data_IF_291342844880
#
_entry.id   IF_291342844880
#
_cell.length_a   1.000
_cell.length_b   1.000
_cell.length_c   1.000
_cell.angle_alpha   90.00
_cell.angle_beta   90.00
_cell.angle_gamma   90.00
#
_symmetry.space_group_name_H-M   'P 1'
#
loop_
_entity.id
_entity.type
_entity.pdbx_description
1 polymer ?
#
# COMPACT_ATOMS: atom_id res chain seq x y z
N UNK A 1 15.31 -14.21 3.26
CA UNK A 1 14.49 -15.34 3.05
C UNK A 1 13.77 -14.94 4.07
N UNK A 2 12.19 -15.26 3.83
CA UNK A 2 11.23 -15.49 4.59
C UNK A 2 11.15 -16.31 5.56
N UNK A 3 10.82 -16.22 7.24
CA UNK A 3 10.38 -17.46 7.58
C UNK A 3 9.38 -17.15 8.70
N UNK A 4 9.33 -18.10 9.85
CA UNK A 4 8.44 -18.06 10.65
C UNK A 4 8.69 -16.65 11.39
N UNK A 5 9.65 -15.83 11.57
CA UNK A 5 9.95 -14.86 12.24
C UNK A 5 9.60 -13.41 11.21
N UNK A 6 9.26 -13.62 10.18
CA UNK A 6 9.18 -12.55 9.28
C UNK A 6 7.97 -11.53 9.37
N UNK A 7 8.21 -10.32 9.95
CA UNK A 7 7.30 -9.14 10.15
C UNK A 7 6.45 -8.73 8.67
N UNK A 8 5.44 -8.47 8.86
CA UNK A 8 4.56 -8.11 7.96
C UNK A 8 4.10 -6.75 8.35
N UNK A 9 3.84 -5.64 7.47
CA UNK A 9 3.53 -4.26 8.56
C UNK A 9 3.51 -2.87 8.13
N UNK A 10 2.56 -2.41 7.69
CA UNK A 10 2.39 -1.00 6.82
C UNK A 10 3.00 0.19 7.95
N UNK A 11 3.55 0.89 7.14
CA UNK A 11 3.72 2.29 7.76
C UNK A 11 3.45 3.49 6.98
N UNK A 12 3.19 4.53 7.88
CA UNK A 12 3.65 5.89 6.61
C UNK A 12 4.85 6.22 6.84
N UNK A 13 4.92 6.82 5.21
CA UNK A 13 5.66 7.40 5.31
C UNK A 13 6.21 8.82 5.96
N UNK A 14 7.44 9.83 5.69
CA UNK A 14 7.48 10.78 6.19
C UNK A 14 6.34 11.62 5.43
N UNK A 15 6.34 11.94 4.27
CA UNK A 15 5.24 12.70 3.61
C UNK A 15 3.95 12.39 4.23
N UNK A 16 3.38 11.10 4.05
CA UNK A 16 2.48 10.59 4.94
C UNK A 16 1.92 11.17 6.13
N UNK A 17 3.06 11.34 7.02
CA UNK A 17 3.11 11.49 8.44
C UNK A 17 2.58 13.16 8.55
N UNK A 18 3.35 13.99 7.83
CA UNK A 18 3.23 15.29 7.51
C UNK A 18 2.13 15.82 7.27
N UNK A 19 1.43 15.05 5.72
CA UNK A 19 -0.24 15.09 5.47
C UNK A 19 -0.96 14.96 6.44
N UNK A 20 -0.85 13.82 7.25
CA UNK A 20 -2.25 13.58 7.86
C UNK A 20 -2.33 14.33 9.08
N UNK A 21 -0.75 14.64 9.78
CA UNK A 21 -0.73 16.04 10.90
C UNK A 21 -1.28 17.44 10.22
N UNK A 22 -1.00 17.67 8.66
CA UNK A 22 -2.06 18.60 8.14
C UNK A 22 -3.50 18.58 7.94
N UNK A 23 -3.51 17.33 7.68
CA UNK A 23 -5.23 16.82 7.57
C UNK A 23 -5.82 17.05 8.87
N UNK A 24 -5.24 16.25 10.06
CA UNK A 24 -6.01 16.64 11.45
C UNK A 24 -5.98 18.19 11.77
N UNK A 25 -5.16 18.68 11.89
CA UNK A 25 -4.58 20.17 12.18
C UNK A 25 -6.12 21.47 11.43
N UNK A 26 -6.37 20.80 9.98
CA UNK A 26 -7.12 21.64 9.04
C UNK A 26 -8.59 21.45 9.00
N UNK A 27 -8.83 20.19 10.52
CA UNK A 27 -9.95 19.54 10.26
C UNK A 27 -10.05 18.83 8.78
N UNK A 28 -9.97 18.50 8.16
CA UNK A 28 -10.13 18.01 6.28
C UNK A 28 -9.95 16.67 5.92
N UNK A 29 -10.69 15.48 5.98
CA UNK A 29 -10.76 14.44 5.40
C UNK A 29 -9.46 14.28 4.41
N UNK A 30 -8.71 13.75 4.84
CA UNK A 30 -8.04 12.97 3.71
C UNK A 30 -7.90 11.83 2.97
N UNK A 31 -7.65 12.05 1.94
CA UNK A 31 -8.41 11.41 0.68
C UNK A 31 -7.09 10.63 -0.03
N UNK A 32 -7.44 9.08 0.12
CA UNK A 32 -6.43 8.38 -0.58
C UNK A 32 -6.60 7.92 -2.11
N UNK A 33 -6.71 8.29 -3.14
CA UNK A 33 -6.83 7.60 -4.85
C UNK A 33 -6.37 6.41 -5.23
N UNK A 34 -5.46 6.48 -5.12
CA UNK A 34 -4.31 5.01 -5.73
C UNK A 34 -3.97 3.91 -4.76
N UNK A 35 -3.88 2.61 -5.18
CA UNK A 35 -2.92 1.94 -4.33
C UNK A 35 -2.10 0.98 -5.39
N UNK A 36 -0.77 0.67 -4.78
CA UNK A 36 0.55 0.32 -5.60
C UNK A 36 0.56 -1.24 -5.28
N UNK A 37 0.93 -1.88 -6.06
CA UNK A 37 1.76 -3.25 -5.76
C UNK A 37 2.44 -3.57 -6.60
N UNK A 38 3.57 -4.38 -5.77
CA UNK A 38 4.84 -4.58 -6.87
C UNK A 38 5.56 -5.71 -6.10
N UNK A 39 6.46 -6.42 -6.83
CA UNK A 39 7.00 -8.00 -6.67
C UNK A 39 8.30 -7.64 -5.93
N UNK A 40 9.28 -6.26 -5.56
CA UNK A 40 10.38 -6.05 -5.41
C UNK A 40 11.88 -6.94 -5.53
N UNK A 41 11.66 -6.46 -6.77
CA UNK A 41 12.60 -7.66 -7.65
C UNK A 41 12.84 -9.07 -6.96
N UNK A 42 11.73 -9.85 -6.68
CA UNK A 42 11.92 -10.65 -5.58
C UNK A 42 12.45 -11.38 -4.62
N UNK A 43 13.04 -9.76 -3.89
CA UNK A 43 13.49 -9.26 -2.69
C UNK A 43 12.45 -9.52 -1.28
N UNK A 44 12.97 -9.15 -0.49
CA UNK A 44 12.18 -9.29 1.14
C UNK A 44 12.56 -8.36 1.28
N UNK A 45 11.39 -6.86 0.54
CA UNK A 45 11.40 -5.60 1.42
C UNK A 45 11.02 -5.16 2.88
N UNK A 46 11.75 -4.50 3.34
CA UNK A 46 11.44 -3.82 4.56
C UNK A 46 10.75 -2.35 4.35
N UNK A 47 9.62 -2.11 5.19
CA UNK A 47 9.32 -0.62 4.53
C UNK A 47 9.96 0.46 5.34
N UNK A 48 10.19 1.41 4.73
CA UNK A 48 10.97 2.74 4.88
C UNK A 48 10.06 4.01 5.27
N UNK A 49 10.22 4.70 5.97
CA UNK A 49 9.68 6.05 6.55
C UNK A 49 10.45 6.96 4.67
N UNK A 50 11.47 6.69 4.30
CA UNK A 50 11.94 7.76 3.15
C UNK A 50 11.54 7.20 2.00
N UNK A 51 10.86 6.26 2.07
CA UNK A 51 9.95 5.87 0.37
C UNK A 51 9.43 6.79 0.23
N UNK A 52 9.40 7.02 -1.15
CA UNK A 52 8.78 7.64 -2.35
C UNK A 52 8.33 7.30 -3.44
N UNK A 53 8.58 5.62 -3.68
CA UNK A 53 7.91 4.83 -4.69
C UNK A 53 7.73 2.99 -3.96
N UNK A 54 7.41 2.30 -4.81
CA UNK A 54 7.62 1.03 -4.35
C UNK A 54 9.43 0.46 -5.56
N UNK A 55 9.85 -0.84 -4.79
CA UNK A 55 11.16 -0.87 -5.76
C UNK A 55 10.85 -1.51 -6.99
N UNK A 56 10.08 -2.26 -6.94
CA UNK A 56 9.32 -2.60 -8.87
C UNK A 56 8.21 -2.59 -8.60
N UNK A 57 7.28 -1.82 -8.68
CA UNK A 57 5.91 -1.31 -8.90
C UNK A 57 5.14 -2.16 -10.47
N UNK A 58 4.52 -3.15 -10.61
CA UNK A 58 3.90 -3.44 -11.58
C UNK A 58 2.56 -2.74 -11.53
N UNK A 59 2.25 -2.79 -11.18
CA UNK A 59 0.45 -2.26 -10.68
C UNK A 59 0.19 -0.82 -9.85
N UNK A 60 -0.41 -0.17 -10.73
CA UNK A 60 -1.61 0.96 -9.74
C UNK A 60 -2.61 1.37 -10.35
N UNK A 61 -3.56 1.48 -9.75
CA UNK A 61 -5.14 1.51 -9.44
C UNK A 61 -5.95 2.16 -8.53
N UNK A 62 -7.23 2.73 -9.24
CA UNK A 62 -7.75 3.16 -8.19
C UNK A 62 -7.78 2.42 -6.78
N UNK A 63 -8.57 3.10 -5.59
CA UNK A 63 -8.76 2.45 -4.56
C UNK A 63 -10.37 2.02 -4.68
N UNK A 64 -10.93 1.08 -4.26
CA UNK A 64 -12.19 0.71 -4.16
C UNK A 64 -13.05 1.61 -3.47
N UNK A 65 -12.44 1.61 -2.03
CA UNK A 65 -12.62 1.69 -0.62
C UNK A 65 -12.19 2.05 0.18
N UNK A 66 -12.21 3.04 1.01
CA UNK A 66 -11.79 4.21 2.24
C UNK A 66 -12.42 4.31 3.24
N UNK A 67 -11.89 3.46 4.40
CA UNK A 67 -13.21 3.51 5.55
C UNK A 67 -11.83 3.42 6.56
N UNK A 68 -12.42 4.03 7.75
CA UNK A 68 -12.32 4.00 8.94
C UNK A 68 -12.33 2.37 9.70
N UNK A 69 -11.66 2.08 10.23
CA UNK A 69 -12.20 0.49 11.12
C UNK A 69 -13.26 0.90 12.09
N UNK A 70 -14.16 0.34 12.38
CA UNK A 70 -15.36 0.89 13.47
C UNK A 70 -15.22 0.61 14.56
N UNK A 71 -14.09 0.03 14.85
CA UNK A 71 -13.45 -1.17 16.20
C UNK A 71 -12.19 0.18 16.82
N UNK A 72 -11.89 0.61 15.68
CA UNK A 72 -10.34 1.51 15.98
C UNK A 72 -10.32 2.69 14.87
N UNK A 73 -11.09 3.81 15.40
CA UNK A 73 -10.90 5.14 15.04
C UNK A 73 -9.56 5.61 14.04
N UNK A 74 -8.52 5.01 15.08
CA UNK A 74 -6.75 5.65 14.47
C UNK A 74 -6.59 4.62 13.19
N UNK A 75 -7.55 3.57 12.75
CA UNK A 75 -6.97 2.79 11.58
C UNK A 75 -7.78 3.14 10.50
N UNK A 76 -7.28 3.02 9.62
CA UNK A 76 -7.61 3.25 7.87
C UNK A 76 -7.51 1.98 7.00
N UNK A 77 -8.64 1.56 6.79
CA UNK A 77 -8.98 0.38 5.98
C UNK A 77 -8.88 1.12 4.41
N UNK A 78 -8.09 1.05 3.62
CA UNK A 78 -7.94 1.27 2.45
C UNK A 78 -7.53 -0.63 1.35
N UNK A 79 -9.04 -0.86 0.40
CA UNK A 79 -9.09 -1.38 0.06
C UNK A 79 -9.19 -1.70 -1.64
N UNK A 80 -8.36 -2.24 -2.68
CA UNK A 80 -8.57 -2.48 -3.99
C UNK A 80 -8.48 -3.60 -4.19
N UNK A 81 -8.95 -4.17 -5.39
CA UNK A 81 -9.24 -5.23 -6.18
C UNK A 81 -8.70 -5.54 -7.59
N UNK A 82 -7.64 -6.57 -6.95
CA UNK A 82 -6.97 -6.93 -8.52
C UNK A 82 -7.51 -7.38 -9.39
N UNK A 83 -8.17 -7.38 -10.59
CA UNK A 83 -9.19 -7.85 -11.51
C UNK A 83 -8.48 -9.12 -12.14
N UNK A 84 -9.38 -10.39 -12.08
CA UNK A 84 -9.03 -12.05 -12.26
C UNK A 84 -7.67 -11.81 -13.88
N UNK A 85 -7.71 -10.88 -15.01
CA UNK A 85 -7.42 -10.83 -16.02
C UNK A 85 -5.45 -10.02 -15.80
N UNK A 86 -5.79 -9.38 -14.51
CA UNK A 86 -4.46 -8.86 -13.99
C UNK A 86 -3.96 -9.37 -13.36
N UNK A 87 -2.46 -9.84 -13.58
CA UNK A 87 -1.97 -10.85 -12.55
C UNK A 87 -0.75 -11.34 -13.50
N UNK A 88 -0.18 -12.74 -12.91
CA UNK A 88 1.39 -13.16 -13.41
C UNK A 88 2.33 -12.84 -12.47
N UNK A 89 1.96 -12.32 -11.27
CA UNK A 89 3.15 -11.36 -10.78
C UNK A 89 3.18 -11.54 -9.38
N UNK A 90 4.13 -11.84 -8.49
CA UNK A 90 4.17 -11.65 -7.26
C UNK A 90 4.26 -10.12 -7.06
N UNK A 91 3.45 -10.49 -5.57
CA UNK A 91 3.34 -9.13 -4.23
C UNK A 91 3.76 -9.64 -3.08
N UNK A 92 4.65 -8.52 -3.12
CA UNK A 92 5.68 -8.31 -1.78
C UNK A 92 5.74 -7.10 -1.46
N UNK A 93 5.67 -6.14 -2.07
CA UNK A 93 5.52 -4.48 -1.55
C UNK A 93 4.09 -4.34 -2.25
N UNK A 94 3.25 -3.33 -1.04
CA UNK A 94 2.19 -2.31 -1.48
C UNK A 94 2.70 -1.03 -0.99
N UNK A 95 1.92 -0.06 -1.81
CA UNK A 95 1.45 1.78 -1.19
C UNK A 95 0.18 2.16 -1.14
N UNK A 96 0.11 3.06 -0.53
CA UNK A 96 -0.88 4.00 -0.79
C UNK A 96 -0.74 5.31 -1.25
N UNK A 97 -1.58 5.72 -2.37
CA UNK A 97 -1.57 7.16 -2.82
C UNK A 97 -2.41 8.23 -2.62
N UNK A 98 -2.25 9.47 -2.13
CA UNK A 98 -2.67 10.25 -1.70
C UNK A 98 -3.64 10.95 -3.35
N UNK A 99 -4.73 11.96 -2.47
CA UNK A 99 -4.96 13.05 -4.03
C UNK A 99 -4.23 13.55 -5.21
N UNK A 100 -2.86 13.70 -4.37
CA UNK A 100 -2.00 14.77 -5.11
C UNK A 100 -0.74 13.77 -5.24
N UNK A 101 -0.76 12.47 -5.88
CA UNK A 101 -0.17 11.12 -6.13
C UNK A 101 0.98 10.93 -5.39
N UNK A 102 0.77 11.55 -4.01
CA UNK A 102 2.37 11.05 -3.47
C UNK A 102 1.93 10.05 -2.54
N UNK A 103 3.17 9.22 -2.25
CA UNK A 103 2.90 7.74 -1.78
C UNK A 103 3.01 8.38 0.08
N UNK A 104 2.17 7.88 0.73
CA UNK A 104 1.75 8.12 1.73
C UNK A 104 1.75 7.18 3.23
N UNK A 105 1.86 6.29 2.44
CA UNK A 105 2.13 4.47 3.18
C UNK A 105 2.83 3.75 2.68
N UNK A 106 3.23 2.87 2.92
CA UNK A 106 4.15 1.78 2.27
C UNK A 106 3.52 0.31 3.51
N UNK A 107 3.76 -0.72 2.81
CA UNK A 107 3.45 -1.80 3.22
C UNK A 107 4.93 -2.58 2.64
N UNK A 108 4.74 -3.76 3.25
CA UNK A 108 5.41 -5.35 3.08
C UNK A 108 4.02 -6.37 3.18
N UNK A 109 4.42 -7.77 2.12
CA UNK A 109 3.32 -8.86 2.72
C UNK A 109 4.44 -9.82 2.38
N UNK A 110 3.83 -11.34 3.11
CA UNK A 110 4.05 -12.50 2.35
C UNK A 110 4.29 -12.48 1.01
N UNK A 111 4.98 -13.28 0.41
CA UNK A 111 5.52 -13.56 -1.15
C UNK A 111 4.12 -14.22 -1.71
N UNK A 112 3.08 -13.36 -2.48
CA UNK A 112 2.05 -13.45 -2.83
C UNK A 112 1.89 -13.45 -4.17
N UNK A 113 1.49 -14.88 -5.08
CA UNK A 113 1.12 -15.38 -6.20
C UNK A 113 -0.56 -14.65 -6.56
N UNK A 114 -0.18 -13.69 -7.96
CA UNK A 114 -1.72 -13.34 -8.17
C UNK A 114 -1.83 -14.03 -9.62
N UNK A 115 -2.62 -14.98 -9.74
CA UNK A 115 -2.75 -15.57 -10.67
C UNK A 115 -3.12 -15.02 -11.94
N UNK A 116 -3.15 -15.15 -13.03
CA UNK A 116 -3.38 -14.55 -14.36
C UNK A 116 -4.61 -15.85 -14.74
N UNK A 117 -5.52 -15.03 -14.69
CA UNK A 117 -6.53 -16.24 -15.66
C UNK A 117 -6.21 -16.01 -17.01
N UNK A 118 -5.70 -17.42 -17.40
CA UNK A 118 -5.08 -17.45 -19.26
C UNK A 118 -7.00 -18.43 -19.48
N UNK A 119 -7.09 -17.14 -20.78
CA UNK A 119 -8.20 -17.46 -21.49
C UNK A 119 -8.35 -18.85 -22.28
#
# INVERSE_FOLDING_TARGET
>A
MIDSNSQFFAILTAVGEAKQANATALGVPWTFKEMGVGDANNTDPIPDRTQTRLINEWRRAPVNQVRTDPANPNVVIAEQVIPSDVGGRWIREIALYDADGDMVAVANCAPSFKPLLAQ
#
